data_IF_706510732848
#
_entry.id   IF_706510732848
#
_cell.length_a   1.000
_cell.length_b   1.000
_cell.length_c   1.000
_cell.angle_alpha   90.00
_cell.angle_beta   90.00
_cell.angle_gamma   90.00
#
_symmetry.space_group_name_H-M   'P 1'
#
loop_
_entity.id
_entity.type
_entity.pdbx_description
1 polymer ?
#
# COMPACT_ATOMS: atom_id res chain seq x y z
N UNK A 1 0.67 18.14 -4.56
CA UNK A 1 1.62 18.32 -3.30
C UNK A 1 1.23 17.58 -1.85
N UNK A 2 1.18 16.08 -1.97
CA UNK A 2 0.84 15.46 -0.56
C UNK A 2 1.85 15.36 0.38
N UNK A 3 1.49 16.32 1.42
CA UNK A 3 2.44 16.23 2.58
C UNK A 3 2.13 14.40 3.05
N UNK A 4 3.13 13.67 3.55
CA UNK A 4 3.39 12.83 4.19
C UNK A 4 3.42 13.26 5.82
N UNK A 5 2.47 12.88 6.53
CA UNK A 5 1.89 13.12 7.72
C UNK A 5 3.18 12.21 8.24
N UNK A 6 4.34 13.48 9.27
CA UNK A 6 5.13 12.59 10.33
C UNK A 6 4.96 11.90 11.45
N UNK A 7 5.70 11.02 11.39
CA UNK A 7 5.41 9.90 13.01
C UNK A 7 4.83 10.49 14.28
N UNK A 8 4.90 12.15 14.69
CA UNK A 8 4.34 12.56 15.51
C UNK A 8 2.31 12.69 14.94
N UNK A 9 2.21 12.66 13.96
CA UNK A 9 0.60 12.93 13.80
C UNK A 9 -0.24 11.44 14.03
N UNK A 10 0.81 10.66 14.15
CA UNK A 10 -0.17 9.16 14.46
C UNK A 10 -0.45 8.99 15.87
N UNK A 11 0.80 9.68 16.51
CA UNK A 11 0.76 9.51 18.30
C UNK A 11 -0.99 10.69 18.70
N UNK A 12 -0.91 11.53 18.04
CA UNK A 12 -2.06 12.64 18.45
C UNK A 12 -2.98 12.53 17.60
N UNK A 13 -3.14 11.59 16.96
CA UNK A 13 -4.66 10.66 16.18
C UNK A 13 -5.38 10.01 17.65
N UNK A 14 -4.33 9.08 18.71
CA UNK A 14 -4.94 8.05 19.63
C UNK A 14 -5.02 9.23 20.73
N UNK A 15 -3.98 9.73 21.00
CA UNK A 15 -4.45 10.71 21.79
C UNK A 15 -5.95 11.68 21.98
N UNK A 16 -5.98 11.91 20.96
CA UNK A 16 -7.54 12.49 20.44
C UNK A 16 -8.65 11.60 21.21
N UNK A 17 -8.14 10.35 20.32
CA UNK A 17 -9.78 9.38 20.83
C UNK A 17 -9.76 8.62 22.68
N UNK A 18 -8.69 9.00 23.31
CA UNK A 18 -8.68 8.77 24.44
C UNK A 18 -9.25 10.19 25.09
N UNK A 19 -8.46 11.59 24.79
CA UNK A 19 -9.42 12.45 25.35
C UNK A 19 -10.93 12.23 24.69
N UNK A 20 -11.58 11.76 23.85
CA UNK A 20 -12.95 11.68 23.52
C UNK A 20 -13.52 10.52 24.42
N UNK A 21 -12.89 9.57 25.12
CA UNK A 21 -13.45 8.81 26.01
C UNK A 21 -13.57 8.89 27.38
N UNK A 22 -12.37 10.00 27.42
CA UNK A 22 -12.42 11.21 29.21
C UNK A 22 -13.28 11.78 29.41
N UNK A 23 -13.78 12.86 28.04
CA UNK A 23 -15.18 13.67 28.28
C UNK A 23 -16.86 13.08 28.42
N UNK A 24 -16.67 11.54 27.97
CA UNK A 24 -17.60 11.14 27.97
C UNK A 24 -18.10 10.45 29.28
N UNK A 25 -17.38 10.96 30.22
CA UNK A 25 -17.27 10.04 31.93
C UNK A 25 -17.59 11.18 32.73
N UNK A 26 -17.93 12.51 32.27
CA UNK A 26 -18.39 13.67 33.03
C UNK A 26 -18.08 14.26 34.16
N UNK A 27 -16.43 13.84 34.49
CA UNK A 27 -15.57 14.40 35.60
C UNK A 27 -14.29 15.10 34.81
N UNK A 28 -14.07 15.83 35.23
CA UNK A 28 -12.86 16.49 35.11
C UNK A 28 -11.20 15.57 35.33
N UNK A 29 -10.62 15.42 34.70
CA UNK A 29 -9.04 14.56 34.88
C UNK A 29 -7.78 15.61 34.71
N UNK A 30 -7.95 16.26 35.43
CA UNK A 30 -6.57 17.20 35.41
C UNK A 30 -5.70 16.53 35.28
N UNK A 31 -4.86 16.38 34.19
CA UNK A 31 -3.62 15.98 33.71
C UNK A 31 -2.84 15.12 33.77
N UNK A 32 -3.07 13.94 33.46
CA UNK A 32 -2.23 12.76 33.33
C UNK A 32 -1.03 12.72 32.95
N UNK A 33 -0.10 13.36 33.33
CA UNK A 33 1.18 13.38 32.20
C UNK A 33 1.45 11.94 31.98
N UNK A 34 1.39 12.02 30.62
CA UNK A 34 2.14 10.64 29.68
C UNK A 34 3.54 10.15 30.35
N UNK A 35 3.49 9.22 31.05
CA UNK A 35 4.79 8.46 31.11
C UNK A 35 4.70 7.76 30.13
N UNK A 36 6.47 8.11 29.55
CA UNK A 36 6.42 7.70 28.33
C UNK A 36 6.52 6.21 28.04
N UNK A 37 5.28 6.07 27.21
CA UNK A 37 5.01 4.31 26.74
C UNK A 37 6.23 3.81 25.80
N UNK A 38 6.95 3.46 26.46
CA UNK A 38 8.61 2.61 25.61
C UNK A 38 8.09 1.59 24.92
N UNK A 39 7.84 1.24 23.65
CA UNK A 39 7.61 0.62 22.72
C UNK A 39 8.07 -0.92 23.45
N UNK A 40 6.58 -1.69 23.06
CA UNK A 40 6.49 -3.56 23.36
C UNK A 40 5.41 -3.48 24.71
N UNK A 41 4.06 -2.81 24.06
CA UNK A 41 2.81 -3.24 24.52
C UNK A 41 2.27 -4.88 24.46
N UNK A 42 2.31 -5.65 25.05
CA UNK A 42 2.08 -6.63 23.95
C UNK A 42 0.17 -6.93 23.73
N UNK A 43 0.41 -7.61 22.62
CA UNK A 43 -1.25 -7.42 22.00
C UNK A 43 -2.40 -8.38 23.18
N UNK A 44 -2.40 -8.36 24.23
CA UNK A 44 -3.39 -8.99 24.88
C UNK A 44 -3.28 -7.89 26.56
N UNK A 45 -3.54 -6.92 26.30
CA UNK A 45 -3.42 -5.65 28.11
C UNK A 45 -4.67 -6.34 28.67
N UNK A 46 -4.55 -6.48 30.22
CA UNK A 46 -5.40 -7.09 30.50
C UNK A 46 -6.50 -5.74 30.87
N UNK A 47 -7.64 -5.63 31.09
CA UNK A 47 -8.17 -4.34 31.86
C UNK A 47 -7.82 -3.65 32.81
N UNK A 48 -7.45 -2.64 32.84
CA UNK A 48 -6.49 -1.50 33.71
C UNK A 48 -8.07 -0.81 34.22
N UNK A 49 -7.91 -1.14 35.77
CA UNK A 49 -8.92 -0.74 36.58
C UNK A 49 -8.22 0.52 37.53
N UNK A 50 -8.68 1.52 36.90
CA UNK A 50 -8.35 2.96 37.74
C UNK A 50 -9.48 3.49 38.96
N UNK A 51 -8.80 4.05 40.31
CA UNK A 51 -10.01 4.47 40.89
C UNK A 51 -9.90 6.03 40.78
N UNK A 52 -11.23 6.49 40.22
CA UNK A 52 -11.24 7.90 40.20
C UNK A 52 -11.47 8.48 41.49
N UNK A 53 -11.24 10.13 41.20
CA UNK A 53 -11.19 10.74 42.67
C UNK A 53 -12.29 11.11 43.32
N UNK A 54 -13.28 10.41 43.23
CA UNK A 54 -14.64 10.47 44.02
C UNK A 54 -15.13 8.62 45.19
N UNK A 55 -13.61 8.02 44.36
CA UNK A 55 -13.73 7.00 45.21
C UNK A 55 -14.53 5.51 44.47
N UNK A 56 -14.77 5.65 43.06
CA UNK A 56 -15.31 4.66 42.58
C UNK A 56 -14.06 4.35 41.85
N UNK A 57 -14.72 2.79 41.21
CA UNK A 57 -13.46 2.07 40.39
C UNK A 57 -14.18 2.17 38.79
N UNK A 58 -13.60 2.34 37.64
CA UNK A 58 -14.07 2.19 36.64
C UNK A 58 -12.75 1.46 35.86
N UNK A 59 -13.09 0.27 35.10
CA UNK A 59 -12.65 -0.63 34.38
C UNK A 59 -12.64 0.33 33.17
N UNK A 60 -11.25 0.54 32.41
CA UNK A 60 -10.95 1.05 31.21
C UNK A 60 -10.33 -0.17 30.36
N UNK A 61 -11.52 -0.43 29.56
CA UNK A 61 -11.00 -1.51 28.14
C UNK A 61 -10.34 -0.59 27.44
N UNK A 62 -9.38 -0.69 27.63
CA UNK A 62 -8.41 -0.32 25.97
C UNK A 62 -9.20 -0.86 24.96
N UNK A 63 -9.56 -0.29 23.48
CA UNK A 63 -9.93 -1.23 22.44
C UNK A 63 -8.56 -2.09 21.97
N UNK A 64 -8.67 -3.57 21.89
CA UNK A 64 -7.67 -4.49 21.89
C UNK A 64 -7.89 -3.32 20.82
N UNK A 65 -5.94 -3.68 20.03
CA UNK A 65 -5.44 -3.14 19.16
C UNK A 65 -6.15 -3.41 17.90
N UNK A 66 -7.29 -2.91 16.84
CA UNK A 66 -8.03 -3.25 15.61
C UNK A 66 -7.01 -4.24 15.22
N UNK A 67 -6.92 -5.48 14.87
CA UNK A 67 -5.95 -5.92 13.97
C UNK A 67 -6.09 -5.53 12.54
N UNK A 68 -5.37 -4.87 12.08
CA UNK A 68 -5.39 -4.19 10.64
C UNK A 68 -5.94 -5.52 9.80
N UNK A 69 -7.50 -5.30 8.76
CA UNK A 69 -7.82 -6.47 8.08
C UNK A 69 -5.90 -6.65 7.15
N UNK A 70 -6.44 -7.83 6.66
CA UNK A 70 -5.13 -7.91 5.55
C UNK A 70 -5.44 -7.18 4.75
N UNK A 71 -6.86 -6.89 4.40
CA UNK A 71 -6.91 -5.93 3.19
C UNK A 71 -5.96 -4.32 3.52
N UNK A 72 -5.93 -3.75 4.96
CA UNK A 72 -5.32 -2.74 5.26
C UNK A 72 -4.13 -2.72 5.04
N UNK A 73 -3.20 -4.00 5.67
CA UNK A 73 -1.82 -4.60 5.60
C UNK A 73 -1.46 -4.70 4.03
N UNK A 74 -2.47 -5.02 3.24
CA UNK A 74 -1.94 -5.33 1.59
C UNK A 74 -1.73 -3.80 1.41
N UNK A 75 -2.55 -2.61 1.42
CA UNK A 75 -2.86 -1.43 1.41
C UNK A 75 -1.56 -0.87 1.70
N UNK A 76 -1.12 -1.02 3.12
CA UNK A 76 0.47 -0.01 3.45
C UNK A 76 1.36 -1.05 2.75
N UNK A 77 1.43 -2.25 2.86
CA UNK A 77 2.67 -2.66 2.31
C UNK A 77 2.72 -2.23 0.63
N UNK A 78 1.56 -2.08 -0.42
CA UNK A 78 1.68 -1.20 -1.50
C UNK A 78 1.87 -0.05 -1.24
N UNK A 79 1.67 0.56 -0.16
CA UNK A 79 2.42 1.99 -0.39
C UNK A 79 3.72 2.17 0.26
N UNK A 80 4.35 1.41 0.79
CA UNK A 80 5.58 1.13 1.61
C UNK A 80 6.59 0.94 0.34
N UNK A 81 6.08 0.10 -0.37
CA UNK A 81 6.55 -0.42 -1.98
C UNK A 81 6.89 0.71 -3.06
N UNK A 82 5.63 1.35 -3.08
CA UNK A 82 5.92 2.69 -3.63
C UNK A 82 7.02 3.67 -3.02
N UNK A 83 7.21 3.78 -1.96
CA UNK A 83 8.31 4.68 -1.21
C UNK A 83 9.69 4.66 -1.36
N UNK A 84 9.52 3.04 -1.49
CA UNK A 84 10.94 2.86 -1.72
C UNK A 84 11.45 2.55 -3.26
N UNK A 85 10.17 2.57 -4.12
CA UNK A 85 10.71 2.48 -5.20
C UNK A 85 10.99 4.07 -5.99
N UNK A 86 10.31 4.96 -5.10
CA UNK A 86 10.62 6.60 -5.61
C UNK A 86 12.41 7.06 -4.91
N UNK A 87 12.70 6.22 -3.92
CA UNK A 87 14.16 5.97 -3.40
C UNK A 87 15.09 5.15 -4.12
N UNK A 88 14.26 4.35 -5.26
CA UNK A 88 15.27 3.15 -6.23
C UNK A 88 15.90 2.32 -5.74
N UNK A 89 15.03 1.90 -4.66
CA UNK A 89 15.51 0.76 -3.66
C UNK A 89 14.47 -0.45 -4.33
N UNK A 90 14.92 -1.01 -5.66
CA UNK A 90 14.03 -1.86 -5.93
C UNK A 90 13.85 -3.18 -5.83
N UNK A 91 14.72 -3.57 -5.00
CA UNK A 91 15.06 -4.88 -4.41
C UNK A 91 13.73 -4.89 -3.45
N UNK A 92 13.78 -3.82 -2.54
CA UNK A 92 13.23 -3.61 -1.33
C UNK A 92 11.67 -3.18 -1.73
N UNK A 93 11.33 -2.37 -2.80
CA UNK A 93 10.16 -2.09 -3.16
C UNK A 93 9.27 -4.01 -3.82
N UNK A 94 10.26 -4.33 -4.57
CA UNK A 94 9.08 -5.68 -4.84
C UNK A 94 9.46 -6.61 -3.81
N UNK A 95 9.42 -6.60 -2.53
CA UNK A 95 9.15 -7.36 -1.82
C UNK A 95 8.07 -7.19 -0.70
N UNK A 96 7.66 -5.69 -0.84
CA UNK A 96 7.01 -5.19 0.07
C UNK A 96 5.66 -5.14 -1.15
N UNK A 97 5.60 -5.32 -2.05
CA UNK A 97 4.46 -5.75 -3.60
C UNK A 97 3.98 -6.83 -3.57
N UNK A 98 4.89 -7.73 -3.31
CA UNK A 98 4.89 -9.39 -2.90
C UNK A 98 4.34 -9.41 -1.62
N UNK A 99 4.79 -9.05 -0.52
CA UNK A 99 3.94 -8.80 0.47
C UNK A 99 2.66 -8.30 0.78
N UNK A 100 2.25 -7.40 -0.10
CA UNK A 100 0.92 -7.05 -0.37
C UNK A 100 0.11 -8.04 -0.64
N UNK A 101 0.66 -8.61 -2.28
CA UNK A 101 -0.17 -9.96 -3.00
C UNK A 101 -0.16 -11.21 -1.69
N UNK A 102 0.65 -11.82 -0.80
CA UNK A 102 0.26 -12.91 0.12
C UNK A 102 -0.96 -12.05 0.93
N UNK A 103 -1.37 -11.37 1.11
CA UNK A 103 -1.88 -10.68 2.49
C UNK A 103 -3.34 -10.44 1.37
N UNK A 104 -3.41 -10.24 0.15
CA UNK A 104 -4.50 -10.07 -0.90
C UNK A 104 -4.45 -9.98 -2.19
N UNK A 105 -4.28 -11.82 -2.66
CA UNK A 105 -3.70 -11.70 -4.03
C UNK A 105 -4.19 -11.75 -5.02
N UNK A 106 -5.68 -10.71 -4.81
CA UNK A 106 -6.36 -10.02 -6.34
C UNK A 106 -6.15 -8.78 -5.98
N UNK A 107 -4.85 -8.12 -5.25
CA UNK A 107 -4.82 -6.66 -5.44
C UNK A 107 -4.02 -6.06 -6.57
N UNK A 108 -4.69 -6.28 -8.17
CA UNK A 108 -3.91 -6.00 -9.48
C UNK A 108 -3.35 -4.47 -9.56
N UNK A 109 -3.35 -3.66 -8.59
CA UNK A 109 -2.12 -2.47 -8.15
C UNK A 109 -1.13 -2.69 -7.86
N UNK A 110 -1.17 -3.60 -6.54
CA UNK A 110 0.20 -4.08 -6.27
C UNK A 110 1.22 -5.32 -7.14
N UNK A 111 0.29 -6.55 -8.10
CA UNK A 111 0.71 -6.72 -8.84
C UNK A 111 1.57 -5.71 -10.20
N UNK A 112 0.76 -5.12 -10.55
CA UNK A 112 1.47 -4.39 -11.78
C UNK A 112 2.29 -3.45 -11.45
N UNK A 113 2.50 -2.95 -9.96
CA UNK A 113 3.55 -2.34 -8.99
C UNK A 113 4.91 -2.97 -9.08
N UNK A 114 4.97 -4.92 -8.73
CA UNK A 114 5.78 -5.33 -8.57
C UNK A 114 6.51 -6.21 -10.22
N UNK A 115 5.48 -6.35 -11.33
CA UNK A 115 5.58 -6.11 -12.55
C UNK A 115 6.80 -4.87 -12.86
N UNK A 116 6.31 -3.85 -13.03
CA UNK A 116 6.86 -2.50 -13.27
C UNK A 116 8.77 -2.57 -12.90
N UNK A 117 8.23 -2.68 -10.88
CA UNK A 117 9.98 -2.80 -10.58
C UNK A 117 11.08 -3.80 -10.83
N UNK A 118 10.29 -4.96 -11.67
CA UNK A 118 11.12 -6.28 -11.92
C UNK A 118 11.07 -5.56 -13.23
N UNK A 119 10.58 -4.38 -14.54
CA UNK A 119 11.15 -4.17 -14.96
C UNK A 119 12.09 -3.41 -15.10
N UNK A 120 12.28 -2.64 -13.91
CA UNK A 120 13.19 -1.64 -13.49
C UNK A 120 14.74 -2.59 -13.15
N UNK A 121 14.33 -3.20 -12.60
CA UNK A 121 15.82 -4.54 -12.51
C UNK A 121 16.25 -5.13 -14.08
N UNK A 122 15.42 -4.43 -15.27
CA UNK A 122 16.01 -5.74 -16.02
C UNK A 122 15.48 -6.92 -16.32
N UNK A 123 14.78 -7.65 -15.27
CA UNK A 123 14.18 -8.50 -15.48
C UNK A 123 12.74 -8.84 -15.97
N UNK A 124 13.15 -8.54 -17.19
CA UNK A 124 11.73 -8.62 -18.55
C UNK A 124 10.95 -9.57 -18.03
N UNK A 125 11.22 -10.81 -18.29
CA UNK A 125 10.37 -11.71 -18.51
C UNK A 125 9.57 -12.13 -17.21
N UNK A 126 10.37 -11.98 -16.24
CA UNK A 126 9.42 -11.60 -14.61
C UNK A 126 8.03 -10.66 -14.54
N UNK A 127 9.11 -9.13 -15.19
CA UNK A 127 7.57 -8.40 -15.54
C UNK A 127 6.24 -8.76 -15.84
N UNK A 128 7.01 -9.62 -17.29
CA UNK A 128 5.83 -9.73 -18.12
C UNK A 128 5.35 -10.84 -17.21
N UNK A 129 5.35 -11.75 -16.42
CA UNK A 129 4.84 -12.86 -15.87
C UNK A 129 4.08 -11.94 -14.78
N UNK A 130 4.27 -10.60 -13.85
CA UNK A 130 3.34 -10.31 -13.16
C UNK A 130 2.05 -9.34 -13.98
N UNK A 131 2.88 -8.57 -15.09
CA UNK A 131 1.94 -8.05 -16.15
C UNK A 131 0.58 -8.64 -16.58
N UNK A 132 0.88 -10.22 -16.64
CA UNK A 132 -0.10 -10.86 -16.96
C UNK A 132 -0.74 -11.08 -16.01
N UNK A 133 -0.55 -11.35 -14.88
CA UNK A 133 -1.30 -11.54 -13.80
C UNK A 133 -1.92 -10.87 -13.07
N UNK A 134 -1.79 -9.03 -13.40
CA UNK A 134 -2.33 -7.73 -13.20
C UNK A 134 -3.51 -8.28 -13.80
N UNK A 135 -3.16 -8.27 -15.24
CA UNK A 135 -4.55 -8.63 -16.37
C UNK A 135 -5.78 -9.72 -15.74
N UNK A 136 -5.18 -10.72 -15.38
CA UNK A 136 -5.48 -11.39 -15.12
C UNK A 136 -7.01 -11.22 -14.12
N UNK A 137 -6.17 -10.66 -12.98
CA UNK A 137 -7.06 -9.81 -11.94
C UNK A 137 -8.50 -9.14 -12.87
N UNK A 138 -7.12 -8.23 -13.59
CA UNK A 138 -8.07 -6.47 -13.91
C UNK A 138 -7.78 -6.66 -15.56
N UNK A 139 -8.86 -6.90 -16.42
CA UNK A 139 -8.48 -6.97 -17.86
C UNK A 139 -8.74 -5.81 -18.72
N UNK A 140 -9.19 -4.70 -17.56
CA UNK A 140 -9.41 -3.40 -17.64
C UNK A 140 -8.02 -2.32 -18.13
N UNK A 141 -7.23 -2.49 -16.94
CA UNK A 141 -6.46 -2.03 -16.65
C UNK A 141 -5.13 -1.61 -17.55
N UNK A 142 -5.76 -0.40 -18.75
CA UNK A 142 -4.59 0.05 -19.82
C UNK A 142 -3.23 0.01 -19.65
N UNK A 143 -2.93 0.51 -18.24
CA UNK A 143 -1.68 0.88 -17.69
C UNK A 143 -0.57 -0.61 -17.54
N UNK A 144 -0.99 -1.27 -17.36
CA UNK A 144 -0.89 -3.13 -17.09
C UNK A 144 -0.25 -3.77 -19.23
N UNK A 145 -1.47 -3.23 -19.73
CA UNK A 145 -0.91 -3.44 -21.61
C UNK A 145 0.12 -2.73 -21.54
N UNK A 146 0.10 -1.08 -21.51
CA UNK A 146 1.24 -0.59 -21.72
C UNK A 146 3.12 -1.34 -20.87
N UNK A 147 3.18 -1.30 -20.31
CA UNK A 147 4.20 -1.62 -18.98
C UNK A 147 4.64 -3.18 -19.59
N UNK A 148 3.32 -4.03 -20.21
CA UNK A 148 3.22 -5.30 -20.30
C UNK A 148 3.95 -5.40 -21.84
N UNK A 149 3.31 -4.37 -23.19
CA UNK A 149 4.25 -4.22 -24.12
C UNK A 149 5.82 -3.75 -24.29
N UNK A 150 5.90 -3.17 -22.92
CA UNK A 150 7.21 -2.18 -22.56
C UNK A 150 8.47 -3.86 -22.66
N UNK A 151 7.75 -4.48 -21.45
CA UNK A 151 8.05 -5.79 -20.86
C UNK A 151 8.55 -6.68 -22.22
N UNK A 152 7.86 -6.69 -22.80
CA UNK A 152 7.54 -7.78 -24.22
C UNK A 152 9.15 -7.53 -24.69
N UNK A 153 8.74 -6.05 -25.57
CA UNK A 153 9.53 -5.59 -26.20
C UNK A 153 10.98 -5.72 -25.44
N UNK A 154 11.76 -5.22 -24.79
CA UNK A 154 12.33 -5.76 -23.57
C UNK A 154 12.96 -7.11 -23.68
N UNK A 155 12.23 -7.92 -23.59
CA UNK A 155 12.74 -9.16 -23.69
C UNK A 155 12.46 -9.61 -25.25
N UNK A 156 12.64 -9.02 -26.38
CA UNK A 156 12.90 -9.79 -27.65
C UNK A 156 11.24 -9.92 -27.95
N UNK A 157 10.53 -10.20 -27.52
CA UNK A 157 8.51 -10.81 -28.01
C UNK A 157 8.26 -9.86 -28.86
N UNK A 158 8.50 -9.42 -29.95
CA UNK A 158 8.12 -8.51 -30.65
C UNK A 158 6.53 -8.89 -30.95
N UNK A 159 6.15 -10.03 -31.34
CA UNK A 159 4.69 -10.02 -31.22
C UNK A 159 3.20 -10.16 -30.17
N UNK A 160 4.34 -10.32 -28.91
CA UNK A 160 3.35 -9.98 -27.53
C UNK A 160 3.73 -8.38 -27.03
N UNK A 161 4.46 -8.06 -27.83
CA UNK A 161 4.70 -6.34 -27.53
C UNK A 161 4.01 -5.55 -28.40
N UNK A 162 3.87 -5.83 -29.71
CA UNK A 162 2.66 -5.61 -30.65
C UNK A 162 1.23 -5.56 -30.41
N UNK A 163 1.09 -6.41 -29.93
CA UNK A 163 -0.18 -7.12 -29.16
C UNK A 163 -0.97 -6.31 -27.77
N UNK A 164 -0.03 -5.72 -27.16
CA UNK A 164 -0.49 -5.31 -26.10
C UNK A 164 -0.20 -3.76 -25.73
N UNK A 165 0.93 -3.37 -27.02
CA UNK A 165 0.24 -1.74 -27.04
C UNK A 165 -0.84 -1.63 -28.30
N UNK A 166 -1.14 -2.44 -29.07
CA UNK A 166 -2.59 -2.21 -29.66
C UNK A 166 -3.03 -2.26 -29.16
N UNK A 167 -3.47 -3.32 -27.46
CA UNK A 167 -4.87 -3.48 -26.88
C UNK A 167 -4.83 -2.05 -25.87
N UNK A 168 -3.69 -1.94 -25.64
CA UNK A 168 -3.63 -0.03 -24.70
C UNK A 168 -4.04 0.85 -25.77
N UNK A 169 -3.63 1.13 -26.92
CA UNK A 169 -4.36 2.04 -27.94
C UNK A 169 -5.95 1.52 -28.03
N UNK A 170 -6.51 0.67 -27.66
CA UNK A 170 -7.68 0.06 -28.28
C UNK A 170 -8.53 1.04 -26.93
N UNK A 171 -8.08 0.72 -25.60
CA UNK A 171 -8.32 0.93 -24.42
C UNK A 171 -8.44 2.40 -24.19
N UNK A 172 -7.13 3.05 -24.32
CA UNK A 172 -6.87 4.23 -24.16
C UNK A 172 -6.23 5.29 -25.28
N UNK A 173 -6.91 5.18 -26.43
CA UNK A 173 -6.18 6.13 -27.52
C UNK A 173 -5.70 7.30 -27.39
N UNK A 174 -6.07 8.10 -26.06
CA UNK A 174 -5.61 9.09 -25.69
C UNK A 174 -4.81 9.68 -24.72
N UNK A 175 -4.53 8.14 -24.00
CA UNK A 175 -4.03 8.15 -22.77
C UNK A 175 -2.48 8.87 -22.57
N UNK A 176 -1.95 9.06 -21.51
CA UNK A 176 -0.86 9.83 -21.22
C UNK A 176 0.34 9.12 -21.65
N UNK A 177 0.27 7.40 -22.22
CA UNK A 177 1.46 6.39 -23.03
C UNK A 177 0.52 6.10 -24.29
N UNK A 178 -0.27 6.67 -24.92
CA UNK A 178 -0.47 6.34 -26.51
C UNK A 178 0.27 6.90 -27.12
N UNK A 179 1.20 8.01 -27.01
CA UNK A 179 2.42 8.69 -27.98
C UNK A 179 3.50 7.59 -28.24
N UNK A 180 4.16 7.04 -26.72
CA UNK A 180 4.94 5.93 -26.55
C UNK A 180 4.57 4.56 -27.11
N UNK A 181 3.45 3.99 -27.21
CA UNK A 181 2.98 3.10 -27.85
C UNK A 181 2.73 2.98 -28.66
N UNK A 182 2.49 4.36 -29.52
CA UNK A 182 2.72 4.37 -30.88
C UNK A 182 3.89 4.38 -31.71
N UNK A 183 4.73 5.05 -30.85
CA UNK A 183 6.29 4.77 -31.52
C UNK A 183 6.93 3.54 -31.13
N UNK A 184 6.56 2.94 -30.20
CA UNK A 184 7.04 1.76 -29.98
C UNK A 184 6.59 0.77 -31.11
N UNK A 185 5.30 0.89 -31.45
CA UNK A 185 4.92 -0.11 -32.78
C UNK A 185 5.54 0.09 -34.27
N UNK A 186 5.80 1.40 -34.35
CA UNK A 186 6.70 1.77 -35.32
C UNK A 186 8.10 0.92 -35.53
N UNK A 187 8.50 0.81 -33.92
CA UNK A 187 10.01 0.03 -33.87
C UNK A 187 9.69 -1.40 -33.99
N UNK A 188 8.85 -1.59 -33.84
CA UNK A 188 8.75 -3.18 -33.78
C UNK A 188 8.62 -3.93 -35.12
#
# INVERSE_FOLDING_TARGET
>A
MFQVPSGEEFLTADTAQLSAAAIALNGRVDAVRPAAVSAGVPANAAPVTVKTLQGGEATLVLPTAVKSSDRQRAQLANERGLQLYKEKRYADAAEQFAEALKLRPDFALAANNLGFVYYRQERYAEAARWLENTLKIDPSRAVAYLNLGDAYAKAGDREKARKAYTTYLALQPQGAGAEQARAQLQTL
#
